data_IF_224144160177
#
_entry.id   IF_224144160177
#
_cell.length_a   1.000
_cell.length_b   1.000
_cell.length_c   1.000
_cell.angle_alpha   90.00
_cell.angle_beta   90.00
_cell.angle_gamma   90.00
#
_symmetry.space_group_name_H-M   'P 1'
#
loop_
_entity.id
_entity.type
_entity.pdbx_description
1 polymer ?
#
# COMPACT_ATOMS: atom_id res chain seq x y z
N UNK A 1 -14.91 17.08 -3.17
CA UNK A 1 -13.75 16.07 -2.79
C UNK A 1 -13.19 16.82 -1.70
N UNK A 2 -12.32 15.81 -0.49
CA UNK A 2 -12.18 16.45 0.30
C UNK A 2 -10.35 17.27 0.67
N UNK A 3 -10.34 17.94 0.89
CA UNK A 3 -8.75 18.44 0.83
C UNK A 3 -7.95 17.93 0.73
N UNK A 4 -8.09 16.41 1.45
CA UNK A 4 -6.30 15.45 1.70
C UNK A 4 -6.98 14.43 1.19
N UNK A 5 -7.34 14.25 -0.22
CA UNK A 5 -7.28 12.69 -0.90
C UNK A 5 -6.24 12.10 -0.78
N UNK A 6 -6.09 11.00 0.55
CA UNK A 6 -5.04 10.19 0.56
C UNK A 6 -5.05 8.40 0.28
N UNK A 7 -4.31 8.21 -0.15
CA UNK A 7 -3.75 6.68 -0.63
C UNK A 7 -2.87 6.15 0.34
N UNK A 8 -2.85 5.27 0.96
CA UNK A 8 -2.30 4.28 1.48
C UNK A 8 -1.65 3.07 1.10
N UNK A 9 -0.29 3.33 1.06
CA UNK A 9 0.48 2.22 0.41
C UNK A 9 0.97 1.23 1.63
N UNK A 10 0.65 0.22 1.96
CA UNK A 10 1.25 -0.54 2.98
C UNK A 10 1.80 -1.92 2.53
N UNK A 11 2.53 -3.44 3.19
CA UNK A 11 3.16 -4.34 2.59
C UNK A 11 4.76 -4.52 3.38
N UNK A 12 5.45 -5.56 3.58
CA UNK A 12 6.57 -5.72 4.45
C UNK A 12 7.43 -5.10 3.43
N UNK A 13 8.49 -5.37 4.67
CA UNK A 13 10.20 -4.13 4.02
C UNK A 13 10.31 -4.74 2.77
N UNK A 14 11.27 -4.05 2.23
CA UNK A 14 11.17 -4.47 0.68
C UNK A 14 10.87 -4.65 -0.20
N UNK A 15 9.52 -4.66 -0.09
CA UNK A 15 8.08 -5.13 -0.95
C UNK A 15 8.30 -4.53 -2.61
N UNK A 16 8.84 -2.89 -2.40
CA UNK A 16 8.58 -1.95 -3.50
C UNK A 16 7.96 -0.80 -3.30
N UNK A 17 7.90 -0.31 -2.03
CA UNK A 17 6.12 0.87 -1.63
C UNK A 17 7.02 2.25 -2.15
N UNK A 18 8.12 2.33 -1.58
CA UNK A 18 8.79 3.67 -1.97
C UNK A 18 9.35 3.78 -3.45
N UNK A 19 9.40 2.84 -4.46
CA UNK A 19 9.58 2.69 -5.80
C UNK A 19 8.50 2.98 -6.31
N UNK A 20 6.80 2.11 -6.24
CA UNK A 20 5.89 2.59 -6.67
C UNK A 20 5.51 4.21 -6.28
N UNK A 21 5.65 4.52 -5.52
CA UNK A 21 5.60 5.87 -4.88
C UNK A 21 5.90 6.71 -5.83
N UNK A 22 7.54 6.28 -5.63
CA UNK A 22 7.73 7.46 -6.48
C UNK A 22 7.88 7.21 -8.15
N UNK A 23 7.35 6.16 -8.81
CA UNK A 23 6.93 5.94 -10.01
C UNK A 23 5.98 6.57 -10.29
N UNK A 24 5.17 6.95 -9.68
CA UNK A 24 3.95 7.69 -9.67
C UNK A 24 3.40 9.47 -9.82
N UNK A 25 4.60 9.49 -7.61
CA UNK A 25 4.45 10.92 -7.89
C UNK A 25 5.03 11.71 -8.49
N UNK A 26 4.39 13.12 -8.88
CA UNK A 26 4.69 14.06 -9.54
C UNK A 26 5.59 15.06 -9.40
N UNK A 27 5.82 14.35 -7.97
CA UNK A 27 6.94 15.33 -6.82
C UNK A 27 8.33 14.38 -6.48
N UNK A 28 9.47 15.09 -5.83
CA UNK A 28 10.67 13.78 -5.74
C UNK A 28 9.98 13.33 -4.30
N UNK A 29 10.13 12.43 -4.49
CA UNK A 29 9.34 11.47 -3.09
C UNK A 29 10.43 12.02 -1.63
N UNK A 30 9.60 11.99 -0.86
CA UNK A 30 9.87 12.45 0.66
C UNK A 30 10.28 10.94 1.13
N UNK A 31 11.45 10.34 1.65
CA UNK A 31 11.51 9.49 2.22
C UNK A 31 11.96 9.76 4.11
N UNK A 32 11.29 9.37 5.39
CA UNK A 32 11.81 9.42 6.35
C UNK A 32 13.09 8.50 6.35
N UNK A 33 13.33 7.33 5.56
CA UNK A 33 14.31 6.65 5.89
C UNK A 33 15.77 6.87 6.37
N UNK A 34 15.80 7.20 7.56
CA UNK A 34 16.64 7.36 8.07
C UNK A 34 17.61 5.89 8.40
N UNK A 35 18.62 6.11 8.13
CA UNK A 35 19.69 4.88 8.36
C UNK A 35 19.74 4.91 10.14
N UNK A 36 18.76 3.91 10.58
CA UNK A 36 19.11 3.26 11.80
C UNK A 36 20.81 3.42 11.75
N UNK A 37 21.59 4.43 11.89
CA UNK A 37 23.28 3.65 12.04
C UNK A 37 23.09 3.50 13.77
N UNK A 38 23.87 2.87 13.75
CA UNK A 38 24.09 2.00 15.62
C UNK A 38 24.76 2.66 16.50
N UNK A 39 24.75 4.39 15.79
CA UNK A 39 25.04 5.17 17.07
C UNK A 39 24.01 5.63 17.62
N UNK A 40 22.47 5.62 17.26
CA UNK A 40 21.25 6.13 17.91
C UNK A 40 20.98 5.34 18.91
N UNK A 41 21.45 3.90 19.33
CA UNK A 41 20.71 3.15 20.66
C UNK A 41 21.29 3.52 21.73
N UNK A 42 22.05 4.85 21.83
CA UNK A 42 22.49 5.07 23.72
C UNK A 42 21.48 6.87 23.49
N UNK A 43 20.70 6.99 22.44
CA UNK A 43 20.13 8.76 22.86
C UNK A 43 18.48 8.44 23.05
N UNK A 44 18.02 8.75 23.89
CA UNK A 44 16.04 8.44 24.62
C UNK A 44 15.75 9.46 23.63
N UNK A 45 14.75 8.95 22.95
CA UNK A 45 13.48 9.61 22.74
C UNK A 45 13.00 10.34 21.75
N UNK A 46 13.49 10.07 20.39
CA UNK A 46 13.07 10.47 18.79
C UNK A 46 13.60 9.09 17.37
N UNK A 47 12.62 8.53 17.81
CA UNK A 47 12.91 7.80 16.71
C UNK A 47 12.15 7.81 15.59
N UNK A 48 13.20 8.17 14.18
CA UNK A 48 12.73 8.97 12.96
C UNK A 48 12.04 7.34 12.72
N UNK A 49 10.83 7.25 12.19
CA UNK A 49 9.98 6.81 11.50
C UNK A 49 9.88 6.89 10.00
N UNK A 50 10.63 5.80 9.37
CA UNK A 50 10.53 5.36 7.39
C UNK A 50 9.57 5.61 6.78
N UNK A 51 9.34 6.57 6.42
CA UNK A 51 7.66 7.20 5.62
C UNK A 51 8.11 7.10 4.75
N UNK A 52 7.24 7.24 3.35
CA UNK A 52 7.08 7.59 2.05
C UNK A 52 6.23 8.16 1.99
N UNK A 53 6.24 9.62 1.13
CA UNK A 53 5.41 10.66 0.59
C UNK A 53 5.55 11.43 -0.67
N UNK A 54 4.48 11.18 -1.71
CA UNK A 54 4.53 11.57 -2.82
C UNK A 54 3.14 12.37 -3.02
N UNK A 55 3.11 13.10 -3.84
CA UNK A 55 1.90 13.53 -4.76
C UNK A 55 1.83 13.30 -6.53
N UNK A 56 0.28 12.90 -6.22
CA UNK A 56 -0.14 12.71 -7.64
C UNK A 56 -1.35 13.68 -7.59
N UNK A 57 -0.75 14.57 -8.78
CA UNK A 57 -1.96 15.20 -9.56
C UNK A 57 -2.75 14.56 -10.54
N UNK A 58 -4.21 15.08 -10.88
CA UNK A 58 -5.00 14.64 -11.43
C UNK A 58 -5.28 15.79 -12.08
N UNK A 59 -6.71 16.03 -12.58
CA UNK A 59 -6.89 17.91 -12.93
C UNK A 59 -6.01 18.56 -12.37
N UNK A 60 -6.81 20.16 -13.10
CA UNK A 60 -6.20 21.15 -12.49
C UNK A 60 -7.20 21.64 -11.09
N UNK A 61 -5.93 21.37 -10.17
CA UNK A 61 -6.58 21.94 -8.82
C UNK A 61 -6.23 20.11 -7.61
N UNK A 62 -7.13 19.29 -7.89
CA UNK A 62 -6.94 17.82 -7.50
C UNK A 62 -5.93 17.18 -7.82
N UNK A 63 -5.67 16.90 -5.74
CA UNK A 63 -3.89 16.18 -5.77
C UNK A 63 -4.52 14.49 -4.96
N UNK A 64 -3.86 14.17 -5.40
CA UNK A 64 -3.89 12.49 -4.21
C UNK A 64 -2.35 12.43 -3.32
N UNK A 65 -2.19 12.72 -2.35
CA UNK A 65 -1.18 12.25 -1.18
C UNK A 65 -1.18 10.69 -1.45
N UNK A 66 0.15 10.51 -1.72
CA UNK A 66 0.58 8.86 -1.57
C UNK A 66 1.39 8.72 -0.36
N UNK A 67 1.25 7.70 0.45
CA UNK A 67 1.80 7.74 1.88
C UNK A 67 2.22 5.95 1.68
N UNK A 68 3.67 5.79 1.70
CA UNK A 68 3.73 4.58 1.81
C UNK A 68 4.32 4.20 3.11
N UNK A 69 3.75 3.29 4.43
CA UNK A 69 3.66 2.74 5.77
C UNK A 69 5.05 2.22 6.29
N UNK A 70 5.83 2.04 7.05
CA UNK A 70 6.64 1.46 7.34
C UNK A 70 6.46 0.02 7.65
N UNK A 71 7.52 -0.76 6.80
CA UNK A 71 7.24 -2.17 6.76
C UNK A 71 7.35 -2.93 7.84
N UNK A 72 8.20 -2.70 8.50
CA UNK A 72 8.36 -3.06 9.74
C UNK A 72 7.32 -3.06 11.10
N UNK A 73 6.15 -4.65 11.46
CA UNK A 73 5.87 -4.69 12.39
C UNK A 73 5.77 -3.87 13.48
N UNK A 74 7.40 -3.66 14.24
CA UNK A 74 7.05 -2.81 15.39
C UNK A 74 7.25 -1.37 15.23
N UNK A 75 6.40 -0.81 13.78
CA UNK A 75 5.67 0.67 13.94
C UNK A 75 4.06 0.46 13.64
N UNK A 76 3.72 -0.17 13.86
CA UNK A 76 1.98 -0.45 13.74
C UNK A 76 1.37 0.25 14.25
N UNK A 77 1.82 1.09 15.54
CA UNK A 77 1.44 2.16 16.25
C UNK A 77 1.05 3.64 15.13
N UNK A 78 1.76 3.39 13.97
CA UNK A 78 1.71 4.64 12.86
C UNK A 78 0.97 4.33 11.87
N UNK A 79 0.56 3.16 12.08
CA UNK A 79 -0.77 2.81 11.03
C UNK A 79 -1.76 3.52 11.05
N UNK A 80 -2.22 3.69 12.32
CA UNK A 80 -3.61 4.22 12.49
C UNK A 80 -3.32 5.46 12.52
N UNK A 81 -2.29 6.32 12.92
CA UNK A 81 -2.12 7.64 12.58
C UNK A 81 -2.74 7.80 10.88
N UNK A 82 -1.89 7.13 10.34
CA UNK A 82 -1.34 6.97 8.88
C UNK A 82 -2.89 7.00 7.81
N UNK A 83 -3.38 5.81 8.30
CA UNK A 83 -4.87 5.85 7.72
C UNK A 83 -6.19 6.74 7.88
N UNK A 84 -5.99 7.46 8.91
CA UNK A 84 -6.78 8.87 9.37
C UNK A 84 -7.56 9.33 7.99
N UNK A 85 -8.37 9.90 8.00
CA UNK A 85 -8.91 10.00 6.36
C UNK A 85 -8.03 9.85 5.13
N UNK A 86 -7.70 8.44 5.47
CA UNK A 86 -7.46 7.88 3.74
C UNK A 86 -8.75 7.32 2.76
N UNK A 87 -8.27 7.56 1.90
CA UNK A 87 -9.75 6.71 0.62
C UNK A 87 -9.31 5.74 0.70
N UNK A 88 -8.37 5.27 0.56
CA UNK A 88 -8.25 3.58 0.38
C UNK A 88 -6.69 2.66 0.71
N UNK A 89 -6.78 2.09 0.40
CA UNK A 89 -5.67 0.55 1.11
C UNK A 89 -5.07 -0.04 -0.21
N UNK A 90 -3.73 0.54 -0.85
CA UNK A 90 -2.62 -0.16 -1.63
C UNK A 90 -2.40 -1.67 -0.93
N UNK A 91 -2.55 -2.73 -0.94
CA UNK A 91 -1.90 -3.69 -0.16
C UNK A 91 -0.58 -4.07 -0.89
N UNK A 92 0.49 -4.56 -1.15
CA UNK A 92 1.91 -4.58 -1.97
C UNK A 92 2.60 -5.84 -1.05
N UNK A 93 2.27 -7.07 -2.18
CA UNK A 93 2.63 -8.53 -1.17
C UNK A 93 4.10 -8.94 -2.34
N UNK A 94 5.04 -8.95 -1.55
CA UNK A 94 6.05 -9.74 -2.51
C UNK A 94 6.05 -11.03 -2.68
N UNK A 95 5.88 -11.72 -3.91
CA UNK A 95 6.03 -13.24 -4.39
C UNK A 95 7.18 -14.13 -4.31
N UNK A 96 8.46 -13.41 -3.59
CA UNK A 96 9.62 -14.19 -3.45
C UNK A 96 9.73 -14.08 -1.40
N UNK A 97 8.89 -13.66 -0.97
CA UNK A 97 8.67 -14.08 0.44
C UNK A 97 8.42 -15.62 0.69
N UNK A 98 8.76 -16.32 2.01
CA UNK A 98 8.36 -17.83 1.68
C UNK A 98 7.10 -17.76 2.53
N UNK A 99 6.63 -17.08 2.61
CA UNK A 99 4.58 -17.45 2.86
C UNK A 99 4.27 -16.05 2.32
N UNK A 100 3.85 -15.78 1.34
CA UNK A 100 3.22 -14.77 1.15
C UNK A 100 1.30 -14.82 1.39
N UNK A 101 0.77 -15.95 1.87
CA UNK A 101 -0.47 -15.96 2.42
C UNK A 101 -0.55 -15.49 4.35
N UNK A 102 0.83 -15.65 4.74
CA UNK A 102 0.94 -15.26 6.16
C UNK A 102 0.93 -13.74 6.29
N UNK A 103 1.86 -13.42 5.24
CA UNK A 103 1.93 -11.50 4.70
C UNK A 103 0.62 -11.24 4.62
N UNK A 104 -0.16 -11.74 3.62
CA UNK A 104 -1.82 -10.90 3.38
C UNK A 104 -2.76 -11.29 4.44
N UNK A 105 -2.59 -12.16 5.29
CA UNK A 105 -3.29 -12.59 6.51
C UNK A 105 -3.07 -11.15 7.93
N UNK A 106 -1.70 -10.92 7.80
CA UNK A 106 -1.38 -10.13 8.53
C UNK A 106 -1.87 -9.12 8.22
N UNK A 107 -1.11 -8.54 7.12
CA UNK A 107 -1.54 -7.27 7.09
C UNK A 107 -3.06 -6.92 6.94
N UNK A 108 -3.75 -7.46 6.00
CA UNK A 108 -5.42 -7.35 5.97
C UNK A 108 -5.82 -6.69 7.77
N UNK A 109 -5.58 -8.19 8.58
CA UNK A 109 -5.96 -7.89 10.11
C UNK A 109 -5.08 -7.13 10.88
N UNK A 110 -3.49 -6.41 10.35
CA UNK A 110 -3.22 -4.85 10.86
C UNK A 110 -4.13 -3.89 10.62
N UNK A 111 -4.66 -4.08 9.50
CA UNK A 111 -5.50 -2.68 9.06
C UNK A 111 -7.26 -3.09 8.78
N UNK A 112 -7.83 -3.92 9.80
CA UNK A 112 -8.84 -4.27 9.44
C UNK A 112 -10.18 -3.09 9.88
N UNK A 113 -9.60 -2.42 10.91
CA UNK A 113 -10.42 -1.26 11.37
C UNK A 113 -10.38 -0.39 10.30
N UNK A 114 -9.40 -0.02 9.39
CA UNK A 114 -9.56 0.74 8.07
C UNK A 114 -9.90 0.02 7.08
N UNK A 115 -10.30 -0.84 6.48
CA UNK A 115 -11.07 -1.94 5.30
C UNK A 115 -12.06 -1.61 5.15
N UNK A 116 -12.48 -1.60 6.95
CA UNK A 116 -14.37 -1.53 6.68
C UNK A 116 -14.52 0.03 6.42
N UNK A 117 -14.17 0.68 6.17
CA UNK A 117 -14.94 1.88 5.74
C UNK A 117 -13.99 2.24 4.22
N UNK A 118 -13.01 2.02 3.82
CA UNK A 118 -12.19 1.92 2.54
C UNK A 118 -12.04 0.84 1.90
N UNK A 119 -11.79 1.35 0.51
CA UNK A 119 -11.69 -0.47 -0.75
C UNK A 119 -10.24 -0.68 -0.29
N UNK A 120 -9.58 -1.96 -0.81
CA UNK A 120 -8.39 -2.29 -0.45
C UNK A 120 -8.26 -2.87 -2.56
N UNK A 121 -7.10 -2.48 -2.54
CA UNK A 121 -6.80 -3.07 -3.64
C UNK A 121 -5.08 -3.82 -3.46
N UNK A 122 -4.83 -5.36 -4.09
CA UNK A 122 -3.74 -5.77 -4.37
C UNK A 122 -2.58 -6.35 -5.15
N UNK A 123 -1.56 -5.39 -4.47
CA UNK A 123 -0.48 -5.76 -5.76
C UNK A 123 0.38 -7.00 -5.34
N UNK A 124 1.03 -7.24 -6.33
CA UNK A 124 1.32 -8.33 -5.80
C UNK A 124 3.04 -8.62 -6.94
N UNK A 125 4.13 -8.19 -6.30
CA UNK A 125 5.03 -7.06 -6.67
C UNK A 125 6.20 -8.78 -7.16
N UNK A 126 7.57 -8.47 -7.94
CA UNK A 126 8.34 -9.37 -8.10
C UNK A 126 8.01 -10.94 -8.52
N UNK A 127 7.09 -10.88 -9.53
CA UNK A 127 6.35 -12.29 -9.90
C UNK A 127 7.55 -12.37 -11.22
N UNK A 128 8.38 -11.33 -12.08
CA UNK A 128 9.42 -11.63 -12.85
C UNK A 128 10.82 -12.91 -11.94
N UNK A 129 10.82 -12.61 -10.80
CA UNK A 129 11.72 -13.54 -9.71
C UNK A 129 11.25 -14.60 -9.56
N UNK A 130 9.88 -14.64 -8.67
CA UNK A 130 9.15 -15.98 -8.64
C UNK A 130 8.50 -16.10 -9.06
N UNK A 131 7.77 -16.80 -10.31
CA UNK A 131 6.20 -16.75 -10.96
C UNK A 131 5.59 -17.79 -10.22
N UNK A 132 5.63 -18.34 -8.82
CA UNK A 132 4.90 -18.96 -8.08
C UNK A 132 5.15 -17.95 -6.34
N UNK A 133 3.70 -18.29 -5.73
CA UNK A 133 2.24 -18.12 -6.30
C UNK A 133 2.24 -17.14 -7.44
N UNK A 134 0.97 -17.86 -8.58
CA UNK A 134 0.79 -17.17 -9.25
C UNK A 134 -0.82 -16.27 -8.84
N UNK A 135 -1.35 -15.10 -9.16
CA UNK A 135 -2.35 -14.10 -8.77
C UNK A 135 -3.68 -15.02 -8.57
N UNK A 136 -3.79 -16.31 -9.71
CA UNK A 136 -5.19 -16.90 -9.47
C UNK A 136 -4.91 -18.04 -7.65
N UNK A 137 -4.13 -17.90 -7.22
CA UNK A 137 -3.40 -19.07 -5.59
C UNK A 137 -3.52 -17.71 -4.98
N UNK A 138 -3.48 -16.48 -4.98
CA UNK A 138 -3.78 -15.47 -4.03
C UNK A 138 -5.04 -15.02 -3.74
N UNK A 139 -6.30 -15.37 -5.16
CA UNK A 139 -7.29 -15.23 -5.20
C UNK A 139 -7.75 -16.15 -4.44
N UNK A 140 -7.15 -17.16 -4.46
CA UNK A 140 -7.54 -18.69 -3.64
C UNK A 140 -7.67 -18.61 -1.95
N UNK A 141 -6.17 -17.70 -1.91
CA UNK A 141 -6.03 -17.58 -0.27
C UNK A 141 -7.14 -17.05 0.74
N UNK A 142 -7.80 -15.84 -0.43
CA UNK A 142 -8.57 -14.53 0.41
C UNK A 142 -9.74 -15.14 1.20
N UNK A 143 -10.26 -16.20 0.80
CA UNK A 143 -11.48 -16.77 1.55
C UNK A 143 -10.69 -17.11 3.16
N UNK A 144 -10.08 -17.91 3.31
CA UNK A 144 -9.27 -18.37 4.39
C UNK A 144 -8.91 -16.76 5.26
N UNK A 145 -8.11 -16.21 4.44
CA UNK A 145 -7.47 -14.84 4.96
C UNK A 145 -8.33 -13.86 5.49
N UNK A 146 -9.70 -13.66 4.67
CA UNK A 146 -10.46 -12.46 5.35
C UNK A 146 -11.80 -13.56 6.02
N UNK A 147 -11.75 -14.59 6.55
CA UNK A 147 -13.16 -15.23 6.95
C UNK A 147 -13.66 -14.06 8.25
N UNK A 148 -12.83 -13.96 8.93
CA UNK A 148 -12.96 -13.06 10.28
C UNK A 148 -13.24 -12.08 10.66
N UNK A 149 -12.72 -10.82 8.75
CA UNK A 149 -12.69 -9.61 8.63
C UNK A 149 -13.78 -8.87 7.86
N UNK A 150 -14.17 -8.12 8.50
CA UNK A 150 -15.22 -7.09 7.75
C UNK A 150 -14.53 -6.29 6.22
N UNK A 151 -15.22 -6.20 5.46
CA UNK A 151 -14.33 -5.36 4.50
C UNK A 151 -15.53 -4.93 3.55
N UNK A 152 -14.99 -3.51 3.03
CA UNK A 152 -15.84 -2.31 2.36
C UNK A 152 -16.30 -3.60 0.99
N UNK A 153 -14.69 -3.79 0.43
CA UNK A 153 -14.91 -4.70 -1.00
C UNK A 153 -14.59 -6.16 -0.02
N UNK A 154 -15.67 -7.21 -0.34
CA UNK A 154 -14.70 -8.38 0.59
C UNK A 154 -14.17 -9.58 -0.65
N UNK A 155 -14.02 -8.81 -1.53
CA UNK A 155 -12.99 -8.97 -2.76
C UNK A 155 -12.35 -8.33 -3.41
N UNK A 156 -11.15 -7.54 -3.19
CA UNK A 156 -10.38 -6.75 -3.44
C UNK A 156 -9.58 -7.06 -4.91
N UNK A 157 -9.65 -6.07 -5.91
CA UNK A 157 -8.56 -6.68 -7.19
C UNK A 157 -7.14 -6.87 -6.65
N UNK A 158 -7.06 -8.08 -7.46
CA UNK A 158 -5.65 -8.52 -7.38
C UNK A 158 -4.77 -8.20 -8.75
N UNK A 159 -3.42 -7.69 -8.43
CA UNK A 159 -2.82 -7.26 -9.86
C UNK A 159 -1.40 -7.73 -9.59
N UNK A 160 -0.84 -8.38 -10.67
CA UNK A 160 0.38 -8.30 -10.98
C UNK A 160 1.09 -7.26 -11.02
N UNK A 161 2.16 -6.32 -10.41
CA UNK A 161 3.20 -5.22 -10.55
C UNK A 161 4.47 -4.67 -10.37
N UNK A 162 4.69 -4.41 -11.24
CA UNK A 162 5.88 -3.97 -10.83
C UNK A 162 6.10 -2.86 -10.81
N UNK A 163 6.88 -2.32 -9.25
CA UNK A 163 6.51 -0.73 -8.69
C UNK A 163 7.74 0.07 -9.64
N UNK A 164 8.61 -0.44 -10.22
CA UNK A 164 9.62 0.39 -11.37
C UNK A 164 8.41 0.57 -12.41
N UNK A 165 7.31 -0.05 -12.36
CA UNK A 165 6.45 0.72 -14.11
C UNK A 165 5.26 1.53 -13.57
N UNK A 166 5.27 2.60 -14.17
CA UNK A 166 4.77 3.54 -14.01
C UNK A 166 2.95 3.11 -14.15
N UNK A 167 2.77 2.33 -15.13
CA UNK A 167 1.67 2.31 -15.68
C UNK A 167 0.90 0.88 -14.94
N UNK A 168 1.98 0.60 -14.19
CA UNK A 168 1.44 -1.08 -13.37
C UNK A 168 1.11 -0.28 -12.41
N UNK A 169 1.69 0.38 -11.75
CA UNK A 169 1.43 1.22 -10.57
C UNK A 169 0.23 2.59 -10.37
N UNK A 170 0.06 2.76 -11.49
CA UNK A 170 -1.22 3.45 -12.24
C UNK A 170 -2.42 2.82 -11.78
N UNK A 171 -2.49 1.33 -12.45
CA UNK A 171 -3.11 0.78 -12.65
C UNK A 171 -3.92 -0.10 -11.43
N UNK A 172 -2.95 -0.31 -10.23
CA UNK A 172 -3.56 -0.17 -8.98
C UNK A 172 -4.14 1.31 -8.35
N UNK A 173 -3.67 1.95 -8.50
CA UNK A 173 -4.66 3.63 -7.87
C UNK A 173 -5.85 3.94 -8.84
N UNK A 174 -5.65 3.29 -9.87
CA UNK A 174 -7.17 3.53 -11.07
C UNK A 174 -8.00 2.37 -10.55
N UNK A 175 -7.73 0.87 -10.12
CA UNK A 175 -8.76 0.26 -9.75
C UNK A 175 -8.84 0.67 -8.30
N UNK A 176 -8.08 1.14 -7.23
CA UNK A 176 -8.63 2.01 -5.84
C UNK A 176 -10.04 2.94 -6.18
N UNK A 177 -9.72 3.71 -6.68
CA UNK A 177 -10.58 5.06 -7.37
C UNK A 177 -11.42 4.63 -7.93
N UNK A 178 -11.60 3.96 -8.98
CA UNK A 178 -12.93 3.07 -9.66
C UNK A 178 -13.61 2.29 -8.35
N UNK A 179 -13.11 1.63 -7.25
CA UNK A 179 -13.52 0.88 -6.33
C UNK A 179 -14.41 2.26 -5.44
N UNK A 180 -14.03 3.39 -5.39
CA UNK A 180 -14.89 4.44 -4.70
C UNK A 180 -15.80 5.29 -5.47
N UNK A 181 -15.57 5.77 -6.62
CA UNK A 181 -16.31 5.65 -7.45
C UNK A 181 -16.34 5.67 -9.17
N UNK A 182 -17.27 4.49 -9.61
CA UNK A 182 -17.26 3.45 -10.66
C UNK A 182 -17.65 4.41 -11.57
N UNK A 183 -18.12 5.67 -11.37
CA UNK A 183 -18.04 6.90 -12.67
C UNK A 183 -17.39 7.54 -12.55
N UNK A 184 -16.22 7.58 -11.99
CA UNK A 184 -14.68 8.16 -12.15
C UNK A 184 -14.40 8.22 -14.03
N UNK A 185 -14.34 8.73 -14.86
CA UNK A 185 -13.69 8.35 -16.00
C UNK A 185 -11.83 8.58 -16.14
N UNK A 186 -10.73 8.05 -16.82
CA UNK A 186 -9.78 8.20 -16.39
C UNK A 186 -9.04 9.48 -15.97
N UNK A 187 -8.67 9.56 -14.83
CA UNK A 187 -8.57 10.82 -14.12
C UNK A 187 -6.96 11.12 -14.38
N UNK A 188 -5.94 10.39 -14.78
CA UNK A 188 -4.62 9.80 -15.08
C UNK A 188 -3.50 9.65 -16.62
#
# INVERSE_FOLDING_TARGET
MREDNKIIFTGPVGVGKTTAIAALSDIPIISTDAQASDMTLNRKGHTTVAMDYGVLKLDEGTKIHLYGTPGQERFDFMWDILTTGGLGLILMLDNTRPNPKKDLHFFLHAFKDFIVEVPVVIGVSKTDIQAQPQIADYVDMLPEATADLRMLNPIPPIFEVDGRNKEDVKNLVMALLYSIDPGIGDPL
#
